data_IF_037855445709
#
_entry.id   IF_037855445709
#
_cell.length_a   1.000
_cell.length_b   1.000
_cell.length_c   1.000
_cell.angle_alpha   90.00
_cell.angle_beta   90.00
_cell.angle_gamma   90.00
#
_symmetry.space_group_name_H-M   'P 1'
#
loop_
_entity.id
_entity.type
_entity.pdbx_description
1 polymer ?
#
# COMPACT_ATOMS: atom_id res chain seq x y z
N UNK A 1 19.01 -6.08 35.47
CA UNK A 1 20.07 -7.17 34.42
C UNK A 1 19.07 -7.99 33.61
N UNK A 2 18.58 -8.86 34.95
CA UNK A 2 17.46 -9.86 33.68
C UNK A 2 16.29 -9.60 32.55
N UNK A 3 15.68 -8.21 33.27
CA UNK A 3 14.34 -7.72 32.39
C UNK A 3 14.73 -6.90 31.09
N UNK A 4 16.14 -6.52 31.52
CA UNK A 4 16.65 -5.99 30.43
C UNK A 4 17.25 -6.26 28.99
N UNK A 5 17.63 -7.87 29.62
CA UNK A 5 17.83 -9.35 28.64
C UNK A 5 17.21 -9.36 27.83
N UNK A 6 15.81 -9.54 28.20
CA UNK A 6 14.63 -10.06 28.26
C UNK A 6 14.03 -9.75 27.21
N UNK A 7 13.41 -7.98 27.47
CA UNK A 7 13.22 -6.96 26.64
C UNK A 7 14.16 -7.28 25.05
N UNK A 8 15.20 -7.54 24.71
CA UNK A 8 15.86 -7.61 23.66
C UNK A 8 15.47 -8.38 22.49
N UNK A 9 14.85 -9.48 22.50
CA UNK A 9 14.09 -10.66 22.15
C UNK A 9 13.15 -9.95 21.66
N UNK A 10 12.39 -9.04 22.29
CA UNK A 10 11.01 -8.13 22.03
C UNK A 10 11.81 -7.42 20.74
N UNK A 11 12.08 -7.02 21.14
CA UNK A 11 13.03 -5.49 20.36
C UNK A 11 13.04 -6.06 19.02
N UNK A 12 13.56 -7.06 18.57
CA UNK A 12 13.77 -7.69 17.24
C UNK A 12 12.30 -8.08 16.33
N UNK A 13 11.29 -8.76 17.28
CA UNK A 13 10.12 -9.19 16.71
C UNK A 13 9.48 -7.88 16.47
N UNK A 14 9.44 -6.35 17.55
CA UNK A 14 8.69 -5.18 16.98
C UNK A 14 9.16 -4.44 16.13
N UNK A 15 10.44 -4.72 15.60
CA UNK A 15 10.73 -4.04 14.74
C UNK A 15 10.68 -4.85 13.14
N UNK A 16 10.58 -6.05 13.19
CA UNK A 16 10.19 -6.90 11.55
C UNK A 16 8.58 -7.28 11.62
N UNK A 17 7.83 -7.03 12.66
CA UNK A 17 6.49 -7.26 13.03
C UNK A 17 5.50 -6.86 11.82
N UNK A 18 6.08 -5.87 11.18
CA UNK A 18 5.49 -5.10 9.98
C UNK A 18 5.38 -5.86 8.44
N UNK A 19 7.02 -6.28 8.32
CA UNK A 19 7.30 -7.04 7.40
C UNK A 19 7.16 -8.26 7.46
N UNK A 20 6.89 -8.81 8.82
CA UNK A 20 6.37 -10.68 8.92
C UNK A 20 4.62 -10.84 8.57
N UNK A 21 3.97 -9.52 8.77
CA UNK A 21 2.46 -9.87 8.25
C UNK A 21 2.42 -9.38 6.73
N UNK A 22 3.03 -8.18 6.48
CA UNK A 22 3.12 -8.29 5.01
C UNK A 22 3.32 -9.55 4.15
N UNK A 23 4.45 -10.07 4.52
CA UNK A 23 4.62 -11.33 3.82
C UNK A 23 3.57 -12.33 4.01
N UNK A 24 3.27 -12.99 5.35
CA UNK A 24 2.51 -13.50 5.87
C UNK A 24 0.94 -13.69 4.93
N UNK A 25 0.72 -12.22 4.65
CA UNK A 25 -0.62 -11.97 3.92
C UNK A 25 -0.44 -12.20 2.25
N UNK A 26 0.61 -11.75 1.73
CA UNK A 26 1.65 -11.90 0.39
C UNK A 26 0.99 -13.27 0.51
N UNK A 27 1.92 -14.23 0.84
CA UNK A 27 1.96 -16.02 0.82
C UNK A 27 0.48 -16.35 0.86
N UNK A 28 0.11 -16.25 1.69
CA UNK A 28 -1.53 -16.58 2.02
C UNK A 28 -2.51 -16.17 0.35
N UNK A 29 -2.36 -15.09 -0.11
CA UNK A 29 -2.63 -15.03 -1.41
C UNK A 29 -2.19 -15.59 -2.89
N UNK A 30 -1.13 -15.99 -2.47
CA UNK A 30 -0.19 -16.98 -3.39
C UNK A 30 0.10 -18.84 -3.79
N UNK A 31 0.22 -18.99 -2.18
CA UNK A 31 0.40 -20.56 -1.63
C UNK A 31 -0.89 -21.14 -1.08
N UNK A 32 -1.42 -21.98 -2.03
CA UNK A 32 -2.39 -22.42 -1.61
C UNK A 32 -2.64 -23.75 -0.10
N UNK A 33 -1.05 -23.60 -0.03
CA UNK A 33 -0.83 -25.06 0.80
C UNK A 33 -0.81 -23.63 2.90
N UNK A 34 0.07 -22.62 2.79
CA UNK A 34 0.07 -21.87 3.44
C UNK A 34 -1.26 -21.68 3.71
N UNK A 35 -2.01 -21.24 2.58
CA UNK A 35 -3.83 -20.60 3.24
C UNK A 35 -4.35 -21.44 3.97
N UNK A 36 -4.11 -23.30 3.71
CA UNK A 36 -5.15 -23.81 4.00
C UNK A 36 -4.07 -24.21 5.39
N UNK A 37 -3.31 -24.01 5.64
CA UNK A 37 -2.75 -24.39 7.18
C UNK A 37 -3.13 -23.16 8.04
N UNK A 38 -2.92 -21.95 7.33
CA UNK A 38 -4.08 -20.91 8.13
C UNK A 38 -5.45 -21.08 8.40
N UNK A 39 -6.43 -21.71 7.13
CA UNK A 39 -7.57 -21.97 7.71
C UNK A 39 -7.94 -22.84 8.48
N UNK A 40 -7.03 -24.17 8.42
CA UNK A 40 -6.90 -25.00 9.42
C UNK A 40 -6.77 -24.52 10.93
N UNK A 41 -5.77 -23.91 11.13
CA UNK A 41 -5.06 -22.93 12.56
C UNK A 41 -6.76 -22.20 13.02
N UNK A 42 -7.19 -21.38 12.20
CA UNK A 42 -8.11 -20.74 12.55
C UNK A 42 -9.47 -21.29 12.76
N UNK A 43 -9.86 -22.46 12.19
CA UNK A 43 -10.76 -23.64 12.33
C UNK A 43 -10.42 -24.33 14.29
N UNK A 44 -8.86 -25.21 14.01
CA UNK A 44 -9.02 -25.94 15.08
C UNK A 44 -8.72 -24.88 16.58
N UNK A 45 -8.85 -23.75 16.49
CA UNK A 45 -9.05 -23.08 17.35
C UNK A 45 -9.76 -23.22 18.69
N UNK A 46 -10.34 -23.93 19.50
CA UNK A 46 -11.19 -23.88 20.98
C UNK A 46 -10.90 -23.28 21.98
N UNK A 47 -9.73 -22.90 22.13
CA UNK A 47 -9.14 -21.70 23.55
C UNK A 47 -10.31 -20.30 23.58
N UNK A 48 -9.49 -20.43 22.30
CA UNK A 48 -9.92 -18.22 21.58
C UNK A 48 -10.38 -18.41 19.94
N UNK A 49 -12.00 -19.00 19.90
CA UNK A 49 -12.73 -18.56 18.98
C UNK A 49 -13.01 -17.31 18.71
N UNK A 50 -12.80 -17.23 17.20
CA UNK A 50 -12.97 -15.79 16.67
C UNK A 50 -11.93 -15.31 16.08
N UNK A 51 -10.83 -15.41 16.76
CA UNK A 51 -9.15 -14.54 16.74
C UNK A 51 -8.72 -15.71 15.78
N UNK A 52 -8.10 -14.45 14.52
CA UNK A 52 -7.52 -15.00 13.68
C UNK A 52 -5.67 -15.24 13.72
N UNK A 53 -5.32 -15.87 12.82
CA UNK A 53 -3.80 -15.93 13.01
C UNK A 53 -3.19 -14.60 13.37
N UNK A 54 -3.66 -13.57 12.38
CA UNK A 54 -3.19 -12.01 12.32
C UNK A 54 -3.38 -11.42 13.74
N UNK A 55 -4.14 -11.77 14.55
CA UNK A 55 -4.67 -11.15 16.04
C UNK A 55 -3.47 -11.79 17.12
N UNK A 56 -3.35 -12.91 16.47
CA UNK A 56 -1.88 -13.69 17.90
C UNK A 56 -0.70 -12.92 17.37
N UNK A 57 -0.71 -12.54 16.28
CA UNK A 57 0.93 -11.92 15.89
C UNK A 57 1.42 -10.49 16.79
N UNK A 58 -0.17 -9.65 16.71
CA UNK A 58 0.04 -8.17 17.25
C UNK A 58 0.38 -8.57 19.00
N UNK A 59 -0.36 -9.39 19.54
CA UNK A 59 -0.37 -10.08 20.98
C UNK A 59 1.18 -9.28 21.37
N UNK A 60 2.32 -9.85 20.94
CA UNK A 60 3.82 -9.31 21.55
C UNK A 60 3.65 -7.93 21.46
N UNK A 61 3.77 -6.88 20.47
CA UNK A 61 3.64 -5.33 19.99
C UNK A 61 3.26 -4.87 21.47
N UNK A 62 1.77 -5.31 21.34
CA UNK A 62 0.71 -4.78 22.19
C UNK A 62 1.23 -5.40 23.97
N UNK A 63 1.82 -6.58 24.17
CA UNK A 63 1.82 -6.77 25.27
C UNK A 63 2.81 -6.38 26.52
N UNK A 64 4.19 -5.59 26.10
CA UNK A 64 5.14 -4.68 26.65
C UNK A 64 3.77 -3.27 27.45
N UNK A 65 3.70 -2.33 26.42
CA UNK A 65 2.58 -1.44 26.80
C UNK A 65 1.74 -2.05 27.97
N UNK A 66 1.32 -2.88 27.69
CA UNK A 66 -0.27 -3.79 28.86
C UNK A 66 0.13 -3.76 30.08
N UNK A 67 1.94 -4.08 29.87
CA UNK A 67 2.13 -4.37 31.34
C UNK A 67 3.25 -3.32 32.06
N UNK A 68 3.35 -2.30 31.12
CA UNK A 68 3.83 -1.40 32.14
C UNK A 68 1.87 0.05 32.71
N UNK A 69 1.53 -0.14 31.53
CA UNK A 69 -0.28 -0.11 32.00
C UNK A 69 -0.52 -0.36 33.79
N UNK A 70 -0.60 -1.84 33.28
CA UNK A 70 -0.79 -2.97 34.62
C UNK A 70 0.14 -2.74 36.07
N UNK A 71 1.51 -2.06 35.46
CA UNK A 71 2.32 -2.24 37.39
C UNK A 71 1.51 -0.40 37.41
N UNK A 72 1.50 -0.08 36.61
CA UNK A 72 1.76 1.75 37.15
C UNK A 72 -0.13 1.52 37.61
N UNK A 73 -0.43 1.12 37.52
CA UNK A 73 -2.12 0.63 38.20
C UNK A 73 -2.30 -0.31 39.37
N UNK A 74 -1.34 -0.77 39.50
CA UNK A 74 -0.92 -1.54 40.58
C UNK A 74 -0.37 -0.85 41.86
N UNK A 75 0.73 -0.28 41.36
CA UNK A 75 1.24 0.64 42.38
C UNK A 75 0.55 2.12 43.00
N UNK A 76 -0.78 2.38 42.26
CA UNK A 76 -1.74 3.33 42.65
C UNK A 76 -2.45 2.96 44.01
N UNK A 77 -2.75 1.65 43.62
CA UNK A 77 -3.97 0.96 44.52
C UNK A 77 -2.88 0.05 46.14
N UNK A 78 -1.62 -0.12 45.88
CA UNK A 78 -0.93 -0.34 46.96
C UNK A 78 -0.46 0.07 47.59
N UNK A 79 -0.97 0.18 49.21
CA UNK A 79 -0.58 1.03 50.38
C UNK A 79 0.44 0.70 51.39
N UNK A 80 1.03 -0.44 51.52
CA UNK A 80 0.67 -1.57 52.08
C UNK A 80 2.91 -1.86 52.95
N UNK A 81 3.44 -1.71 51.37
CA UNK A 81 4.73 -1.58 51.58
C UNK A 81 5.64 -0.62 50.68
N UNK A 82 5.82 0.28 51.31
CA UNK A 82 7.00 1.58 51.02
C UNK A 82 8.12 1.09 49.91
N UNK A 83 9.00 0.00 50.57
CA UNK A 83 10.42 -0.48 49.62
C UNK A 83 9.91 -1.33 48.29
N UNK A 84 8.79 -2.46 48.17
CA UNK A 84 8.71 -2.85 47.77
C UNK A 84 7.93 -1.63 46.26
N UNK A 85 7.19 -1.13 46.68
CA UNK A 85 6.73 0.34 45.63
C UNK A 85 7.67 1.15 45.20
N UNK A 86 8.54 1.04 45.72
CA UNK A 86 9.88 1.69 45.50
C UNK A 86 10.53 0.92 44.23
N UNK A 87 10.94 -0.54 44.53
CA UNK A 87 11.62 -0.94 43.99
C UNK A 87 10.85 -1.50 42.40
N UNK A 88 9.62 -1.51 42.57
CA UNK A 88 8.66 -1.61 41.38
C UNK A 88 8.69 -0.04 40.81
N UNK A 89 9.00 0.93 41.29
CA UNK A 89 8.85 2.29 40.60
C UNK A 89 10.12 2.28 39.48
N UNK A 90 11.00 1.69 39.72
CA UNK A 90 12.39 1.93 38.92
C UNK A 90 12.21 0.81 38.50
N UNK A 91 11.72 -0.78 38.17
CA UNK A 91 11.82 -1.20 37.35
C UNK A 91 11.06 -0.87 36.19
N UNK A 92 9.38 -0.02 35.98
CA UNK A 92 8.58 0.52 35.67
C UNK A 92 9.33 1.66 35.10
N UNK A 93 9.99 2.64 35.67
CA UNK A 93 10.94 3.68 34.53
C UNK A 93 11.74 2.91 33.53
N UNK A 94 12.53 2.00 34.26
CA UNK A 94 13.89 1.18 33.11
C UNK A 94 13.00 0.80 31.76
N UNK A 95 11.59 0.16 32.27
CA UNK A 95 10.96 -0.65 31.29
C UNK A 95 10.38 0.86 30.31
N UNK A 96 10.11 1.77 30.62
CA UNK A 96 9.33 2.74 30.05
C UNK A 96 10.48 3.17 28.92
N UNK A 97 11.98 3.87 29.43
CA UNK A 97 12.88 3.92 28.94
C UNK A 97 13.26 2.97 27.92
N UNK A 98 13.08 1.98 28.16
CA UNK A 98 13.64 1.09 26.93
C UNK A 98 12.87 1.00 26.13
N UNK A 99 11.21 1.35 26.57
CA UNK A 99 10.22 0.53 25.17
C UNK A 99 9.97 1.99 24.42
N UNK A 100 10.31 3.58 25.20
CA UNK A 100 11.12 4.73 24.33
C UNK A 100 11.97 4.41 23.07
N UNK A 101 12.68 3.68 23.81
CA UNK A 101 14.31 3.77 23.16
C UNK A 101 13.63 2.40 21.51
N UNK A 102 13.04 1.61 22.17
CA UNK A 102 12.22 0.68 21.05
C UNK A 102 11.87 1.06 19.85
N UNK A 103 11.14 1.85 20.10
CA UNK A 103 9.76 3.10 19.52
C UNK A 103 10.59 4.27 19.05
N UNK A 104 11.98 4.18 19.48
CA UNK A 104 12.78 5.30 18.61
C UNK A 104 13.22 4.83 17.19
N UNK A 105 14.07 3.31 17.39
CA UNK A 105 14.62 2.95 16.85
C UNK A 105 14.04 2.14 15.52
N UNK A 106 13.05 1.77 15.97
CA UNK A 106 11.59 1.58 15.05
C UNK A 106 11.60 2.69 14.01
N UNK A 107 12.40 2.26 12.69
CA UNK A 107 12.36 3.24 11.74
C UNK A 107 10.83 3.98 11.22
N UNK A 108 10.27 4.90 11.84
CA UNK A 108 9.13 5.35 11.67
C UNK A 108 8.94 5.61 10.05
N UNK A 109 10.09 5.97 8.93
CA UNK A 109 9.72 6.41 7.61
C UNK A 109 9.25 4.81 7.00
N UNK A 110 10.34 3.81 7.21
CA UNK A 110 9.64 1.83 6.64
C UNK A 110 8.23 1.87 7.37
N UNK A 111 8.15 2.04 8.98
CA UNK A 111 7.13 1.63 9.45
C UNK A 111 5.76 2.60 8.46
N UNK A 112 5.56 3.88 8.10
CA UNK A 112 5.40 4.46 7.72
C UNK A 112 4.66 3.81 6.16
N UNK A 113 5.76 3.67 5.46
CA UNK A 113 5.47 3.20 4.02
C UNK A 113 5.03 1.85 4.21
N UNK A 114 5.23 1.15 5.03
CA UNK A 114 4.61 -0.61 5.25
C UNK A 114 2.89 -0.40 5.51
N UNK A 115 3.08 0.75 6.55
CA UNK A 115 1.19 0.68 6.69
C UNK A 115 0.74 0.99 5.88
N UNK A 116 1.16 2.54 5.01
CA UNK A 116 0.64 2.57 3.46
C UNK A 116 0.33 1.35 2.81
N UNK A 117 1.27 0.63 2.74
CA UNK A 117 0.58 -0.70 1.59
C UNK A 117 0.20 -1.47 2.12
N UNK A 118 -0.04 -1.71 3.03
CA UNK A 118 -0.43 -2.72 4.02
C UNK A 118 -2.36 -2.41 3.72
N UNK A 119 -2.30 -0.84 4.55
CA UNK A 119 -3.43 -0.18 3.98
C UNK A 119 -4.28 -0.52 2.63
N UNK A 120 -3.61 -0.41 1.44
CA UNK A 120 -3.97 -0.43 0.04
C UNK A 120 -3.97 -1.91 -0.20
N UNK A 121 -3.27 -2.50 0.18
CA UNK A 121 -3.63 -4.12 0.50
C UNK A 121 -5.03 -4.87 0.82
N UNK A 122 -5.28 -4.34 1.92
CA UNK A 122 -6.68 -4.46 2.73
C UNK A 122 -7.79 -3.65 1.89
N UNK A 123 -7.76 -2.82 1.19
CA UNK A 123 -8.74 -2.06 0.13
C UNK A 123 -8.55 -2.30 -1.10
N UNK A 124 -7.58 -2.93 -1.80
CA UNK A 124 -7.63 -3.55 -3.35
C UNK A 124 -6.99 -5.16 -3.57
N UNK A 125 -8.40 -5.42 -3.87
CA UNK A 125 -8.19 -7.14 -4.77
C UNK A 125 -7.48 -6.97 -5.83
N UNK A 126 -6.35 -8.00 -5.40
CA UNK A 126 -5.38 -8.03 -6.95
C UNK A 126 -3.50 -7.52 -6.58
N UNK A 127 -3.50 -6.84 -5.14
CA UNK A 127 -2.64 -5.80 -4.93
C UNK A 127 -0.91 -6.45 -4.73
N UNK A 128 -1.35 -8.05 -4.34
CA UNK A 128 -0.46 -8.76 -3.45
C UNK A 128 0.83 -8.75 -3.81
N UNK A 129 1.05 -8.55 -5.70
CA UNK A 129 2.66 -8.50 -6.75
C UNK A 129 3.30 -7.20 -6.51
N UNK A 130 2.43 -5.88 -5.59
CA UNK A 130 3.28 -5.09 -5.49
C UNK A 130 4.31 -4.98 -3.97
N UNK A 131 3.89 -6.05 -3.00
CA UNK A 131 4.30 -6.03 -1.37
C UNK A 131 5.52 -5.86 -1.95
N UNK A 132 6.23 -6.65 -2.99
CA UNK A 132 7.74 -7.11 -3.05
C UNK A 132 8.87 -5.88 -2.71
N UNK A 133 7.77 -4.66 -2.88
CA UNK A 133 8.98 -3.55 -2.70
C UNK A 133 8.44 -2.09 -1.95
N UNK A 134 8.90 -1.83 -0.98
CA UNK A 134 8.85 -0.66 -0.23
C UNK A 134 8.94 0.53 -1.27
N UNK A 135 7.44 0.97 -1.33
CA UNK A 135 7.53 1.83 -2.11
C UNK A 135 6.41 3.52 -1.04
N UNK A 136 7.25 4.74 -0.96
CA UNK A 136 5.95 5.64 -1.52
C UNK A 136 4.65 5.72 -1.51
N UNK A 137 3.91 5.72 -0.82
CA UNK A 137 2.36 6.27 -1.42
C UNK A 137 2.62 7.61 -1.37
N UNK A 138 2.46 8.24 -2.38
CA UNK A 138 2.18 10.09 -2.51
C UNK A 138 0.61 10.35 -2.69
N UNK A 139 -0.38 10.33 -3.04
CA UNK A 139 -1.44 10.09 -2.75
C UNK A 139 -2.61 8.88 -3.22
N UNK A 140 -3.65 9.11 -2.75
CA UNK A 140 -4.65 7.99 -2.95
C UNK A 140 -5.99 9.22 -3.17
N UNK A 141 -6.87 8.71 -3.77
CA UNK A 141 -8.01 9.29 -4.13
C UNK A 141 -9.09 8.81 -5.10
N UNK A 142 -10.63 9.64 -5.21
CA UNK A 142 -11.22 8.88 -5.99
C UNK A 142 -11.52 10.35 -7.34
N UNK A 143 -11.45 9.36 -8.07
CA UNK A 143 -11.01 10.08 -9.49
C UNK A 143 -12.28 9.54 -10.36
N UNK A 144 -12.81 10.52 -11.12
CA UNK A 144 -13.77 10.53 -12.81
C UNK A 144 -12.95 10.14 -13.92
N UNK A 145 -12.92 9.04 -14.50
CA UNK A 145 -11.98 9.12 -15.64
C UNK A 145 -13.26 9.61 -16.61
N UNK A 146 -13.07 10.49 -17.52
CA UNK A 146 -13.72 11.15 -18.03
C UNK A 146 -13.58 10.92 -19.71
N UNK A 147 -12.62 10.29 -20.26
CA UNK A 147 -12.55 10.55 -21.46
C UNK A 147 -10.56 9.64 -21.82
N UNK A 148 -10.77 9.12 -22.50
CA UNK A 148 -9.43 8.26 -23.28
C UNK A 148 -9.28 8.86 -24.05
N UNK A 149 -8.19 9.62 -24.88
CA UNK A 149 -7.86 9.71 -26.39
C UNK A 149 -6.72 8.67 -26.78
N UNK A 150 -6.85 7.69 -27.55
CA UNK A 150 -5.81 6.90 -28.63
C UNK A 150 -6.15 7.81 -29.88
N UNK A 151 -4.67 7.97 -29.97
CA UNK A 151 -4.90 8.46 -31.94
C UNK A 151 -4.44 6.76 -32.14
N UNK A 152 -5.43 5.83 -32.65
CA UNK A 152 -5.52 4.78 -33.57
C UNK A 152 -5.03 5.46 -34.57
N UNK A 153 -3.29 5.60 -35.01
CA UNK A 153 -3.23 5.07 -36.70
C UNK A 153 -3.51 3.51 -36.88
N UNK A 154 -4.74 3.60 -38.16
CA UNK A 154 -4.84 2.75 -39.03
C UNK A 154 -3.34 2.62 -39.96
N UNK A 155 -2.64 1.56 -39.29
CA UNK A 155 -1.29 1.35 -40.28
C UNK A 155 -1.48 -0.36 -40.35
N UNK A 156 -1.55 -0.61 -41.54
CA UNK A 156 -1.19 -2.09 -41.93
C UNK A 156 0.13 -2.62 -41.01
N UNK A 157 -0.33 -4.42 -40.91
CA UNK A 157 0.62 -5.43 -39.87
C UNK A 157 1.76 -5.14 -40.80
N UNK A 158 2.70 -5.01 -40.89
CA UNK A 158 3.96 -6.19 -41.13
C UNK A 158 4.21 -7.50 -40.15
N UNK A 159 4.03 -8.22 -39.95
CA UNK A 159 4.78 -9.30 -39.36
C UNK A 159 6.21 -9.17 -38.56
N UNK A 160 6.29 -8.94 -37.62
CA UNK A 160 7.33 -8.79 -36.74
C UNK A 160 7.17 -9.23 -35.44
N UNK A 161 8.11 -10.31 -35.05
CA UNK A 161 8.28 -11.29 -34.21
C UNK A 161 9.11 -9.83 -33.02
N UNK A 162 9.11 -10.41 -31.44
CA UNK A 162 9.93 -10.34 -30.75
C UNK A 162 9.22 -9.15 -29.42
N UNK A 163 9.22 -9.59 -28.00
CA UNK A 163 9.21 -8.82 -27.14
C UNK A 163 8.82 -8.73 -25.62
N UNK A 164 7.19 -8.40 -25.71
CA UNK A 164 5.90 -8.80 -25.00
C UNK A 164 5.32 -10.33 -24.82
N UNK A 165 5.12 -10.26 -23.68
CA UNK A 165 4.26 -12.01 -23.40
C UNK A 165 3.54 -11.17 -24.12
N UNK A 166 2.60 -12.37 -25.09
CA UNK A 166 1.62 -11.78 -25.68
C UNK A 166 0.13 -11.80 -25.30
N UNK A 167 -0.11 -12.30 -23.66
CA UNK A 167 -0.97 -12.26 -23.13
C UNK A 167 -1.08 -10.76 -21.96
N UNK A 168 -0.14 -9.89 -22.30
CA UNK A 168 -0.09 -8.72 -21.29
C UNK A 168 -0.93 -7.37 -22.52
N UNK A 169 -0.08 -7.51 -23.42
CA UNK A 169 -0.64 -6.89 -24.91
C UNK A 169 -1.92 -7.53 -25.19
N UNK A 170 -1.89 -8.54 -24.54
CA UNK A 170 -3.84 -8.76 -25.27
C UNK A 170 -4.50 -8.48 -23.87
N UNK A 171 -4.30 -8.32 -22.49
CA UNK A 171 -4.72 -7.48 -21.49
C UNK A 171 -4.78 -6.52 -21.42
N UNK A 172 -4.12 -5.76 -22.13
CA UNK A 172 -3.94 -4.07 -22.30
C UNK A 172 -5.15 -3.87 -22.90
N UNK A 173 -4.56 -4.55 -24.31
CA UNK A 173 -6.00 -4.26 -25.30
C UNK A 173 -7.62 -4.64 -25.14
N UNK A 174 -7.32 -5.96 -24.02
CA UNK A 174 -8.81 -6.03 -23.95
C UNK A 174 -9.51 -5.10 -22.66
N UNK A 175 -8.54 -4.65 -21.99
CA UNK A 175 -9.30 -3.48 -20.53
C UNK A 175 -8.92 -2.37 -21.68
N UNK A 176 -8.65 -2.08 -22.54
CA UNK A 176 -8.70 -0.83 -23.55
C UNK A 176 -9.99 -0.89 -24.21
N UNK A 177 -10.15 -2.07 -24.90
CA UNK A 177 -11.44 -1.90 -25.79
C UNK A 177 -12.47 -2.26 -24.29
N UNK A 178 -12.35 -2.71 -23.32
CA UNK A 178 -13.37 -2.29 -22.15
C UNK A 178 -13.72 -0.85 -21.66
N UNK A 179 -12.95 0.00 -21.46
CA UNK A 179 -12.28 0.92 -21.29
C UNK A 179 -12.84 1.97 -22.55
N UNK A 180 -12.59 2.05 -23.94
CA UNK A 180 -13.24 3.00 -24.68
C UNK A 180 -13.97 2.17 -25.27
N UNK A 181 -14.70 1.59 -25.28
CA UNK A 181 -16.31 1.29 -25.50
C UNK A 181 -17.06 1.78 -24.88
N UNK A 182 -17.03 2.05 -23.74
CA UNK A 182 -17.87 2.71 -22.70
C UNK A 182 -17.87 4.35 -22.64
N UNK A 183 -18.59 5.16 -23.39
CA UNK A 183 -18.48 6.38 -23.43
C UNK A 183 -18.87 7.31 -22.58
N UNK A 184 -19.26 6.54 -20.87
CA UNK A 184 -19.88 6.90 -19.87
C UNK A 184 -18.32 7.05 -19.35
N UNK A 185 -18.28 8.28 -18.26
CA UNK A 185 -18.15 8.53 -17.36
C UNK A 185 -17.69 7.48 -16.07
N UNK A 186 -16.84 7.34 -15.81
CA UNK A 186 -16.18 6.30 -14.72
C UNK A 186 -15.65 6.34 -13.01
N UNK A 187 -16.18 5.94 -12.02
CA UNK A 187 -15.92 6.46 -10.87
C UNK A 187 -14.71 5.64 -10.61
N UNK A 188 -13.47 5.73 -10.56
CA UNK A 188 -12.25 5.24 -9.73
C UNK A 188 -11.36 5.33 -8.58
N UNK A 189 -10.86 4.75 -8.39
CA UNK A 189 -10.00 4.75 -7.54
C UNK A 189 -8.95 4.89 -7.27
N UNK A 190 -7.75 5.80 -7.46
CA UNK A 190 -6.22 6.09 -7.72
C UNK A 190 -5.05 5.85 -6.46
N UNK A 191 -4.17 5.06 -6.82
CA UNK A 191 -3.03 5.13 -5.61
C UNK A 191 -1.88 5.40 -6.50
N UNK A 192 -1.35 6.90 -6.56
CA UNK A 192 -0.19 7.28 -6.83
C UNK A 192 0.94 6.83 -5.91
N UNK A 193 2.19 5.85 -6.70
CA UNK A 193 3.55 5.33 -5.78
C UNK A 193 4.65 6.19 -6.23
N UNK A 194 5.46 6.34 -5.36
CA UNK A 194 6.94 6.43 -6.11
C UNK A 194 6.93 6.33 -7.91
N UNK A 195 6.69 5.10 -8.14
CA UNK A 195 7.31 4.64 -8.87
C UNK A 195 6.04 3.75 -10.36
N UNK A 196 4.79 3.56 -9.49
CA UNK A 196 3.79 3.17 -10.30
C UNK A 196 2.56 3.77 -9.94
N UNK A 197 1.94 4.40 -11.02
CA UNK A 197 0.35 4.64 -10.51
C UNK A 197 -0.96 3.33 -10.74
N UNK A 198 -1.86 2.89 -9.76
CA UNK A 198 -2.23 2.02 -9.34
C UNK A 198 -3.94 2.82 -9.99
N UNK A 199 -4.39 2.32 -10.56
CA UNK A 199 -6.16 2.54 -10.80
C UNK A 199 -6.80 1.41 -10.55
N UNK A 200 -8.25 1.17 -9.74
CA UNK A 200 -8.97 0.47 -9.26
C UNK A 200 -10.34 0.97 -9.66
N UNK A 201 -11.16 -0.30 -10.05
CA UNK A 201 -12.37 0.03 -9.95
C UNK A 201 -13.41 -0.67 -8.79
N UNK A 202 -14.82 -0.09 -8.72
CA UNK A 202 -15.00 -0.03 -7.55
C UNK A 202 -15.79 -2.00 -7.45
N UNK A 203 -15.57 -2.71 -6.36
CA UNK A 203 -15.69 -4.10 -6.63
C UNK A 203 -17.47 -4.45 -6.90
N UNK A 204 -17.55 -4.81 -7.89
CA UNK A 204 -19.16 -4.77 -8.70
C UNK A 204 -19.72 -5.92 -7.29
N UNK A 205 -20.35 -5.49 -6.21
CA UNK A 205 -21.18 -6.87 -5.34
C UNK A 205 -20.88 -6.31 -4.03
N UNK A 206 -19.85 -5.51 -3.75
CA UNK A 206 -19.58 -5.38 -2.24
C UNK A 206 -18.90 -5.98 -1.49
N UNK A 207 -17.63 -7.23 -2.22
CA UNK A 207 -17.17 -7.98 -1.47
C UNK A 207 -16.32 -7.51 -0.32
N UNK A 208 -15.17 -8.15 0.37
CA UNK A 208 -14.81 -7.84 1.23
C UNK A 208 -13.64 -6.88 1.36
N UNK A 209 -13.34 -6.72 0.03
CA UNK A 209 -12.39 -5.23 -0.73
C UNK A 209 -13.19 -4.34 -1.40
N UNK A 210 -13.05 -3.16 -0.99
CA UNK A 210 -13.96 -2.28 -2.02
C UNK A 210 -13.52 -1.85 -3.31
N UNK A 211 -12.36 -2.00 -3.28
CA UNK A 211 -11.76 -2.26 -4.68
C UNK A 211 -11.14 -3.25 -5.43
N UNK A 212 -11.23 -3.18 -6.88
CA UNK A 212 -10.45 -4.67 -8.00
C UNK A 212 -9.31 -3.81 -8.59
N UNK A 213 -8.11 -4.14 -8.70
CA UNK A 213 -7.16 -3.57 -9.38
C UNK A 213 -7.78 -3.46 -10.96
N UNK A 214 -8.01 -2.93 -11.75
CA UNK A 214 -7.77 -2.67 -12.62
C UNK A 214 -6.51 -2.42 -13.81
N UNK A 215 -5.90 -1.37 -13.36
CA UNK A 215 -4.62 -1.18 -14.39
C UNK A 215 -3.57 -0.73 -13.53
N UNK A 216 -2.01 -0.92 -13.33
CA UNK A 216 -0.99 -0.98 -13.48
C UNK A 216 0.00 0.18 -14.28
N UNK A 217 0.15 1.43 -13.68
CA UNK A 217 0.75 2.11 -14.87
C UNK A 217 2.42 2.62 -14.34
N UNK A 218 3.32 1.98 -14.82
CA UNK A 218 4.63 2.83 -14.49
C UNK A 218 5.02 4.14 -14.75
N UNK A 219 5.61 4.63 -13.57
CA UNK A 219 5.83 6.20 -13.71
C UNK A 219 7.10 6.20 -15.21
N UNK A 220 7.57 5.45 -15.36
CA UNK A 220 8.54 5.49 -16.93
C UNK A 220 7.66 5.74 -17.25
N UNK A 221 6.51 5.72 -17.97
CA UNK A 221 5.74 5.92 -18.94
C UNK A 221 4.76 7.07 -18.50
N UNK A 222 5.23 7.68 -17.65
CA UNK A 222 4.37 9.38 -17.40
C UNK A 222 4.91 10.26 -18.10
N UNK A 223 4.60 11.06 -18.98
CA UNK A 223 5.26 12.50 -19.64
C UNK A 223 4.57 13.90 -19.37
N UNK A 224 3.46 13.52 -18.43
CA UNK A 224 3.11 15.12 -17.23
C UNK A 224 1.63 14.66 -17.39
N UNK A 225 1.38 16.01 -16.60
CA UNK A 225 0.33 16.60 -16.18
C UNK A 225 0.17 17.82 -16.28
N UNK A 226 -1.24 18.12 -16.87
CA UNK A 226 -1.35 19.76 -17.78
C UNK A 226 -2.62 20.29 -17.19
N UNK A 227 -3.24 21.25 -16.46
CA UNK A 227 -4.65 21.52 -16.54
C UNK A 227 -5.38 21.71 -17.91
N UNK A 228 -6.97 21.48 -17.95
CA UNK A 228 -7.39 21.59 -19.27
C UNK A 228 -8.20 23.19 -19.58
N UNK A 229 -7.47 24.17 -19.99
CA UNK A 229 -8.02 25.31 -20.17
C UNK A 229 -9.37 26.07 -20.05
N UNK A 230 -10.22 24.87 -20.31
CA UNK A 230 -11.72 24.86 -20.79
C UNK A 230 -12.32 24.80 -19.72
N UNK A 231 -11.72 23.63 -19.00
CA UNK A 231 -12.57 22.69 -17.87
C UNK A 231 -11.60 22.79 -16.73
N UNK A 232 -12.09 23.79 -15.64
CA UNK A 232 -10.86 23.96 -14.40
C UNK A 232 -10.77 22.76 -13.46
N UNK A 233 -11.69 22.09 -13.33
CA UNK A 233 -11.30 20.69 -12.85
C UNK A 233 -11.09 19.39 -13.75
N UNK A 234 -10.50 19.63 -14.71
CA UNK A 234 -10.10 18.89 -15.40
C UNK A 234 -8.55 18.39 -15.34
N UNK A 235 -7.87 17.24 -15.38
CA UNK A 235 -6.85 17.02 -15.49
C UNK A 235 -6.18 16.06 -17.13
N UNK A 236 -5.37 16.26 -17.64
CA UNK A 236 -4.65 16.13 -19.18
C UNK A 236 -3.80 15.51 -18.26
N UNK A 237 -3.65 13.86 -18.17
CA UNK A 237 -2.73 13.26 -17.83
C UNK A 237 -1.80 13.05 -19.57
N UNK A 238 -0.61 12.79 -19.89
CA UNK A 238 0.25 12.07 -21.16
C UNK A 238 0.54 10.85 -20.77
N UNK A 239 0.93 9.76 -21.38
CA UNK A 239 1.97 8.44 -21.07
C UNK A 239 2.70 8.18 -22.79
N UNK A 240 3.36 7.72 -22.43
CA UNK A 240 4.22 7.17 -23.56
C UNK A 240 3.71 5.81 -24.04
N UNK A 241 3.71 5.61 -25.18
CA UNK A 241 3.66 4.10 -25.66
C UNK A 241 4.33 3.44 -25.46
N UNK A 242 4.63 2.28 -24.90
CA UNK A 242 6.09 1.46 -24.43
C UNK A 242 6.54 0.67 -25.26
N UNK A 243 6.67 1.36 -26.86
CA UNK A 243 7.30 0.76 -27.99
C UNK A 243 8.41 1.63 -28.24
N UNK A 244 8.02 2.93 -28.24
CA UNK A 244 9.04 3.82 -28.31
C UNK A 244 9.49 4.67 -27.04
N UNK A 245 10.91 4.98 -27.15
CA UNK A 245 11.25 6.04 -26.31
C UNK A 245 11.50 7.42 -27.28
N UNK A 246 11.09 7.44 -28.09
CA UNK A 246 11.31 8.92 -28.91
C UNK A 246 10.23 9.66 -28.67
N UNK A 247 10.89 10.77 -28.15
CA UNK A 247 9.57 12.09 -27.91
C UNK A 247 8.77 12.39 -28.88
N UNK A 248 8.35 11.50 -30.35
CA UNK A 248 7.45 12.03 -31.58
C UNK A 248 6.10 10.82 -31.59
N UNK A 249 6.41 10.17 -30.84
CA UNK A 249 5.26 8.80 -31.11
C UNK A 249 4.10 9.42 -30.07
N UNK A 250 2.97 9.27 -30.94
CA UNK A 250 1.63 8.95 -30.64
C UNK A 250 1.66 9.06 -28.67
N UNK A 251 1.24 10.26 -27.61
CA UNK A 251 1.11 9.82 -26.71
C UNK A 251 -0.20 9.63 -26.23
N UNK A 252 -0.71 8.78 -25.13
CA UNK A 252 -2.20 8.66 -24.48
C UNK A 252 -2.74 9.47 -23.66
N UNK A 253 -3.50 10.28 -23.90
CA UNK A 253 -3.68 11.35 -23.41
C UNK A 253 -5.19 11.13 -22.52
N UNK A 254 -5.58 11.11 -21.14
CA UNK A 254 -6.51 10.24 -19.69
C UNK A 254 -6.63 12.18 -19.35
N UNK A 255 -8.51 12.03 -19.42
CA UNK A 255 -9.13 12.99 -18.93
C UNK A 255 -9.70 12.86 -17.17
N UNK A 256 -9.20 13.63 -16.74
CA UNK A 256 -9.77 12.81 -15.39
C UNK A 256 -9.84 14.12 -14.58
N UNK A 257 -11.21 14.03 -13.82
CA UNK A 257 -11.67 14.97 -12.65
C UNK A 257 -11.41 14.40 -11.55
N UNK A 258 -10.63 14.55 -10.74
CA UNK A 258 -10.55 14.77 -9.17
C UNK A 258 -12.15 14.62 -8.81
N UNK A 259 -12.92 13.89 -7.51
CA UNK A 259 -14.38 14.29 -7.26
C UNK A 259 -14.23 15.33 -5.93
N UNK A 260 -12.93 15.46 -5.44
CA UNK A 260 -12.87 16.26 -4.42
C UNK A 260 -12.15 18.00 -5.13
N UNK A 261 -12.20 18.90 -4.78
CA UNK A 261 -11.37 20.52 -5.24
C UNK A 261 -9.95 19.85 -4.57
N UNK A 262 -9.46 18.50 -4.87
CA UNK A 262 -8.00 18.65 -4.85
C UNK A 262 -7.20 18.66 -5.73
N UNK A 263 -7.38 19.26 -7.03
CA UNK A 263 -6.58 19.28 -8.33
C UNK A 263 -5.34 19.65 -8.61
N UNK A 264 -5.14 20.53 -7.72
CA UNK A 264 -3.49 21.47 -7.28
C UNK A 264 -2.54 20.29 -6.59
N UNK A 265 -3.43 19.91 -5.87
CA UNK A 265 -2.36 18.56 -5.00
C UNK A 265 -2.45 17.67 -5.89
N UNK A 266 -3.23 16.63 -6.90
CA UNK A 266 -3.07 16.11 -7.81
C UNK A 266 -1.71 16.41 -8.68
N UNK A 267 -2.20 17.49 -9.30
CA UNK A 267 -0.80 18.13 -10.54
C UNK A 267 0.37 18.40 -9.59
N UNK A 268 0.45 18.43 -8.23
CA UNK A 268 1.29 18.59 -7.94
C UNK A 268 2.31 17.37 -7.51
N UNK A 269 1.70 16.42 -6.58
CA UNK A 269 2.13 15.35 -6.55
C UNK A 269 2.65 14.35 -7.75
N UNK A 270 1.71 14.50 -8.64
CA UNK A 270 2.12 13.82 -9.59
C UNK A 270 3.51 14.35 -10.74
N UNK A 271 3.83 15.95 -10.48
CA UNK A 271 4.72 16.39 -10.84
C UNK A 271 6.09 16.38 -9.96
N UNK A 272 5.90 15.71 -8.89
CA UNK A 272 6.89 15.32 -7.50
C UNK A 272 7.33 13.54 -7.36
N UNK A 273 6.47 13.05 -7.88
CA UNK A 273 6.60 11.94 -8.56
C UNK A 273 7.39 11.45 -9.79
N UNK A 274 7.28 12.23 -10.76
CA UNK A 274 8.12 12.75 -12.11
C UNK A 274 9.38 12.92 -11.94
N UNK A 275 9.39 13.57 -10.54
CA UNK A 275 10.93 14.38 -10.47
C UNK A 275 11.87 13.28 -9.45
N UNK A 276 11.07 12.83 -8.82
CA UNK A 276 11.03 11.36 -7.66
C UNK A 276 11.62 10.41 -8.35
N UNK A 277 11.19 9.82 -9.58
CA UNK A 277 11.35 8.82 -10.41
C UNK A 277 12.90 8.93 -11.06
N UNK A 278 12.94 10.36 -11.74
CA UNK A 278 14.41 10.70 -12.02
C UNK A 278 15.69 10.32 -11.31
N UNK A 279 15.51 10.53 -10.05
CA UNK A 279 16.65 10.39 -9.27
C UNK A 279 16.97 9.38 -8.35
N UNK A 280 16.02 7.87 -9.03
CA UNK A 280 16.30 6.83 -8.84
C UNK A 280 17.31 6.24 -9.63
N UNK A 281 17.75 6.68 -10.95
CA UNK A 281 18.56 5.86 -11.74
C UNK A 281 19.57 6.13 -11.70
N UNK A 282 20.15 6.42 -10.23
CA UNK A 282 21.91 6.30 -10.28
C UNK A 282 22.37 5.58 -9.38
#
# INVERSE_FOLDING_TARGET
AAVAEKLSIYKDYIMHYHWMILHIRYHKTRENKLNQVVKLFNATQTITPGLMLDDFLIMPVQRIPRYLLLLKDFMKYSKDDLEEINALEGVVGEMDVKLKEINSQVDQKQQSLISDLLMVNQSVVGFGPFLDKLRPLYLRGDVRLVDIHMRLHKRHQPNTVFGGSKREQLRKSIIYKQISGKKKMQNMHWYLFSDVLIICEPTPGGGEKPHTLSLSLPLSCFKGAKKVPKRDTWIKLSFFDDNHHDEKVDAEEWFIEPVINQYLVWLTHLSQAKAGGATSKK
#
